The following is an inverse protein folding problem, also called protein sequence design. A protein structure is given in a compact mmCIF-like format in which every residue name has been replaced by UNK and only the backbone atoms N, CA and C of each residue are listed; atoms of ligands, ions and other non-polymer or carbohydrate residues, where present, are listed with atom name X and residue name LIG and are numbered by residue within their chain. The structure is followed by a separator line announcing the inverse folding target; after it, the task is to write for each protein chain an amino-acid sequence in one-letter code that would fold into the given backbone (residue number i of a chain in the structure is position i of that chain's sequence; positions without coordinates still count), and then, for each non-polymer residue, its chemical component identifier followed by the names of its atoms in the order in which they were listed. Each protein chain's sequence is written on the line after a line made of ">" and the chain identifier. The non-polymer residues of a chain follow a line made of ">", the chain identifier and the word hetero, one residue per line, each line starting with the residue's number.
data_IF_113223208785
#
_entry.id   IF_113223208785
#
_cell.length_a   1.000
_cell.length_b   1.000
_cell.length_c   1.000
_cell.angle_alpha   90.00
_cell.angle_beta   90.00
_cell.angle_gamma   90.00
#
_symmetry.space_group_name_H-M   'P 1'
#
loop_
_entity.id
_entity.type
_entity.pdbx_description
1 polymer ?
#
# COMPACT_ATOMS: atom_id res chain seq x y z
N UNK A 1 -30.52 -4.66 -15.73
CA UNK A 1 -30.01 -3.10 -15.27
C UNK A 1 -29.59 -3.53 -13.75
N UNK A 2 -30.61 -4.08 -12.99
CA UNK A 2 -30.76 -4.27 -11.52
C UNK A 2 -29.30 -5.39 -11.12
N UNK A 3 -29.69 -6.78 -11.94
CA UNK A 3 -29.00 -7.72 -11.43
C UNK A 3 -27.26 -7.54 -11.93
N UNK A 4 -26.93 -6.33 -12.53
CA UNK A 4 -25.66 -5.74 -12.89
C UNK A 4 -25.19 -5.18 -11.93
N UNK A 5 -25.86 -4.29 -11.58
CA UNK A 5 -25.63 -3.33 -10.43
C UNK A 5 -25.32 -3.73 -9.16
N UNK A 6 -26.55 -4.90 -8.55
CA UNK A 6 -25.86 -5.66 -7.86
C UNK A 6 -24.99 -6.41 -7.58
N UNK A 7 -24.37 -7.41 -8.91
CA UNK A 7 -23.11 -7.66 -8.87
C UNK A 7 -21.74 -7.08 -8.68
N UNK A 8 -22.08 -5.85 -8.98
CA UNK A 8 -20.84 -4.45 -8.80
C UNK A 8 -21.04 -4.61 -8.07
N UNK A 9 -22.35 -3.99 -6.94
CA UNK A 9 -21.98 -3.65 -5.21
C UNK A 9 -21.64 -5.07 -4.80
N UNK A 10 -21.29 -6.35 -4.67
CA UNK A 10 -21.25 -7.33 -4.40
C UNK A 10 -19.59 -7.69 -4.39
N UNK A 11 -19.15 -7.37 -5.58
CA UNK A 11 -18.04 -7.60 -6.39
C UNK A 11 -16.94 -6.27 -5.65
N UNK A 12 -17.70 -4.91 -5.58
CA UNK A 12 -16.91 -3.51 -4.51
C UNK A 12 -16.83 -4.49 -3.14
N UNK A 13 -17.86 -4.92 -2.65
CA UNK A 13 -17.63 -4.98 -1.06
C UNK A 13 -16.95 -6.20 -0.75
N UNK A 14 -16.71 -7.30 -1.56
CA UNK A 14 -15.73 -8.76 -1.23
C UNK A 14 -14.49 -7.76 -1.49
N UNK A 15 -13.56 -6.60 -2.12
CA UNK A 15 -12.24 -6.22 -2.48
C UNK A 15 -12.92 -5.11 -0.97
N UNK A 16 -13.43 -4.44 -0.68
CA UNK A 16 -13.82 -3.31 0.52
C UNK A 16 -13.43 -4.20 1.76
N UNK A 17 -14.44 -5.14 1.88
CA UNK A 17 -14.03 -5.83 3.16
C UNK A 17 -12.39 -6.30 3.69
N UNK A 18 -11.99 -6.70 2.86
CA UNK A 18 -10.64 -7.16 2.63
C UNK A 18 -9.41 -6.18 3.14
N UNK A 19 -9.86 -4.42 2.69
CA UNK A 19 -8.89 -3.68 3.21
C UNK A 19 -9.60 -2.75 4.50
N UNK A 20 -10.72 -3.01 4.58
CA UNK A 20 -11.25 -2.30 5.65
C UNK A 20 -10.67 -3.37 6.98
N UNK A 21 -10.97 -4.99 6.94
CA UNK A 21 -10.35 -5.47 8.23
C UNK A 21 -8.82 -4.85 8.57
N UNK A 22 -8.00 -4.84 7.24
CA UNK A 22 -6.67 -4.35 7.24
C UNK A 22 -6.66 -3.12 7.54
N UNK A 23 -7.45 -2.14 7.74
CA UNK A 23 -6.88 -0.81 8.40
C UNK A 23 -6.12 -0.29 7.19
N UNK A 24 -6.75 0.16 5.94
CA UNK A 24 -6.01 0.41 4.88
C UNK A 24 -6.86 1.67 4.20
N UNK A 25 -6.42 2.44 3.27
CA UNK A 25 -6.67 3.78 3.25
C UNK A 25 -8.04 3.18 2.23
N UNK A 26 -8.31 2.55 1.58
CA UNK A 26 -9.01 1.85 0.67
C UNK A 26 -10.39 1.29 1.73
N UNK A 27 -11.40 1.60 2.11
CA UNK A 27 -13.09 0.94 2.60
C UNK A 27 -13.45 0.12 1.98
N UNK A 28 -14.47 -0.16 2.55
CA UNK A 28 -15.26 -0.90 2.13
C UNK A 28 -16.43 0.05 0.94
N UNK A 29 -16.74 1.20 1.82
CA UNK A 29 -17.57 2.43 0.76
C UNK A 29 -16.97 3.11 -0.79
N UNK A 30 -15.69 3.29 -0.56
CA UNK A 30 -15.22 3.58 -1.86
C UNK A 30 -14.95 2.50 -2.79
N UNK A 31 -15.27 1.26 -2.56
CA UNK A 31 -15.36 0.30 -3.24
C UNK A 31 -16.50 0.39 -3.90
N UNK A 32 -17.10 -0.19 -3.09
CA UNK A 32 -18.75 -0.30 -3.79
C UNK A 32 -19.17 0.88 -4.59
N UNK A 33 -18.48 2.08 -4.54
CA UNK A 33 -18.86 3.13 -4.87
C UNK A 33 -18.80 3.48 -6.58
N UNK A 34 -17.33 3.20 -6.15
CA UNK A 34 -16.46 3.02 -7.72
C UNK A 34 -17.31 1.75 -8.68
N UNK A 35 -17.09 0.93 -8.08
CA UNK A 35 -17.60 -0.67 -8.52
C UNK A 35 -18.96 -0.19 -9.55
N UNK A 36 -20.15 0.20 -8.57
CA UNK A 36 -21.22 0.90 -8.78
C UNK A 36 -21.50 1.73 -9.87
N UNK A 37 -20.39 2.39 -9.61
CA UNK A 37 -20.78 3.68 -10.67
C UNK A 37 -19.81 3.49 -11.99
N UNK A 38 -19.03 2.75 -12.08
CA UNK A 38 -18.30 2.39 -13.49
C UNK A 38 -19.04 1.10 -14.42
N UNK A 39 -20.19 0.36 -13.44
CA UNK A 39 -21.07 -0.55 -13.94
C UNK A 39 -22.03 0.10 -14.90
N UNK A 40 -22.83 1.09 -13.97
CA UNK A 40 -23.63 2.01 -14.49
C UNK A 40 -23.59 2.95 -15.74
N UNK A 41 -22.10 3.36 -15.62
CA UNK A 41 -21.80 4.60 -16.91
C UNK A 41 -21.59 3.45 -18.14
N UNK A 42 -20.49 2.35 -17.59
CA UNK A 42 -20.32 1.34 -18.96
C UNK A 42 -21.80 1.04 -19.29
N UNK A 43 -22.85 0.60 -18.40
CA UNK A 43 -24.17 0.72 -19.07
C UNK A 43 -24.85 1.41 -19.84
N UNK A 44 -24.88 2.62 -19.58
CA UNK A 44 -25.09 3.90 -20.15
C UNK A 44 -24.56 4.17 -21.19
N UNK A 45 -23.26 3.98 -21.32
CA UNK A 45 -22.55 4.15 -22.92
C UNK A 45 -22.99 2.99 -23.82
N UNK A 46 -23.19 1.47 -23.52
CA UNK A 46 -23.39 0.90 -24.37
C UNK A 46 -24.66 0.84 -24.62
N UNK A 47 -25.87 1.37 -23.57
CA UNK A 47 -27.78 1.58 -24.32
C UNK A 47 -27.81 2.69 -24.89
N UNK A 48 -27.19 3.56 -24.82
CA UNK A 48 -27.00 4.58 -25.42
C UNK A 48 -26.25 5.13 -27.17
N UNK A 49 -25.23 3.76 -26.95
CA UNK A 49 -25.47 3.57 -28.33
C UNK A 49 -26.24 2.57 -29.51
N UNK A 50 -26.71 1.78 -28.52
CA UNK A 50 -28.40 0.65 -29.15
C UNK A 50 -28.85 1.75 -29.34
N UNK A 51 -29.82 3.19 -28.89
CA UNK A 51 -30.62 3.91 -28.66
C UNK A 51 -30.34 4.56 -30.05
N UNK A 52 -29.15 5.61 -29.68
CA UNK A 52 -28.45 6.45 -30.84
C UNK A 52 -27.58 6.00 -31.85
N UNK A 53 -27.10 5.67 -31.59
CA UNK A 53 -25.98 5.01 -33.03
C UNK A 53 -26.64 4.66 -34.09
N UNK A 54 -25.87 4.39 -35.16
CA UNK A 54 -26.19 4.16 -36.43
C UNK A 54 -26.17 4.99 -37.78
N UNK A 55 -25.93 4.36 -39.22
CA UNK A 55 -25.93 5.19 -40.14
C UNK A 55 -25.69 7.26 -39.96
N UNK A 56 -26.19 7.40 -38.98
CA UNK A 56 -26.75 9.26 -38.93
C UNK A 56 -25.14 9.33 -37.55
N UNK A 57 -24.74 8.55 -37.14
CA UNK A 57 -24.28 8.85 -36.17
C UNK A 57 -22.47 7.62 -36.30
N UNK A 58 -21.54 7.82 -37.00
CA UNK A 58 -20.79 6.91 -37.34
C UNK A 58 -19.53 6.93 -36.74
N UNK A 59 -19.58 7.90 -35.87
CA UNK A 59 -18.38 7.70 -34.95
C UNK A 59 -18.42 7.79 -33.13
N UNK A 60 -20.04 6.88 -33.33
CA UNK A 60 -20.47 6.52 -31.72
C UNK A 60 -19.74 5.60 -31.43
N UNK A 61 -18.96 5.64 -30.55
CA UNK A 61 -18.43 4.64 -29.52
C UNK A 61 -19.29 4.08 -28.57
N UNK A 62 -19.78 2.89 -28.42
CA UNK A 62 -20.22 2.05 -27.00
C UNK A 62 -19.27 2.08 -25.86
N UNK A 63 -17.86 2.08 -26.01
CA UNK A 63 -17.26 1.70 -24.91
C UNK A 63 -16.26 2.64 -24.50
N UNK A 64 -16.76 4.15 -25.06
CA UNK A 64 -16.56 5.82 -24.95
C UNK A 64 -16.14 6.00 -23.23
N UNK A 65 -17.69 5.58 -22.36
CA UNK A 65 -17.49 5.80 -21.55
C UNK A 65 -16.62 5.17 -20.52
N UNK A 66 -16.17 4.25 -20.54
CA UNK A 66 -15.64 3.12 -20.30
C UNK A 66 -13.97 3.65 -20.44
N UNK A 67 -13.96 4.05 -21.13
CA UNK A 67 -12.10 4.27 -21.43
C UNK A 67 -12.31 5.44 -21.03
N UNK A 68 -12.93 6.55 -20.64
CA UNK A 68 -13.01 7.94 -19.87
C UNK A 68 -12.99 7.64 -18.36
N UNK A 69 -13.73 6.53 -17.96
CA UNK A 69 -13.81 5.77 -16.57
C UNK A 69 -12.14 5.30 -16.44
N UNK A 70 -11.59 5.00 -17.22
CA UNK A 70 -10.35 4.29 -16.76
C UNK A 70 -9.03 5.44 -16.63
N UNK A 71 -9.54 6.47 -17.66
CA UNK A 71 -8.69 7.65 -17.46
C UNK A 71 -8.92 8.41 -16.28
N UNK A 72 -10.22 8.38 -15.58
CA UNK A 72 -10.60 9.32 -14.62
C UNK A 72 -10.22 8.68 -13.27
N UNK A 73 -10.35 7.16 -13.18
CA UNK A 73 -9.92 6.52 -12.12
C UNK A 73 -9.03 7.05 -11.65
N UNK A 74 -7.77 7.02 -12.37
CA UNK A 74 -5.89 7.17 -12.17
C UNK A 74 -6.04 8.36 -11.10
N UNK A 75 -7.12 9.82 -10.95
CA UNK A 75 -7.06 10.61 -10.60
C UNK A 75 -7.58 10.27 -9.20
N UNK A 76 -8.25 9.42 -9.01
CA UNK A 76 -9.56 9.27 -7.30
C UNK A 76 -7.60 8.01 -7.03
N UNK A 77 -7.31 7.11 -7.10
CA UNK A 77 -6.18 6.35 -7.21
C UNK A 77 -4.51 6.94 -6.90
N UNK A 78 -4.08 7.93 -7.79
CA UNK A 78 -3.71 9.16 -7.20
C UNK A 78 -3.24 9.69 -5.86
N UNK A 79 -4.86 9.99 -5.54
CA UNK A 79 -5.36 10.68 -4.56
C UNK A 79 -5.15 10.45 -3.37
N UNK A 80 -4.98 8.68 -3.31
CA UNK A 80 -4.89 7.57 -2.03
C UNK A 80 -3.55 7.47 -1.97
N UNK A 81 -2.89 7.58 -2.71
CA UNK A 81 -1.10 7.64 -2.52
C UNK A 81 -0.46 8.67 -1.74
N UNK A 82 -0.11 8.94 -0.57
CA UNK A 82 0.31 9.35 0.35
C UNK A 82 2.08 9.19 0.43
N UNK A 83 3.10 10.28 0.59
CA UNK A 83 4.11 10.48 0.83
C UNK A 83 4.35 11.11 2.39
N UNK A 84 4.40 10.18 3.05
CA UNK A 84 4.89 10.68 4.62
C UNK A 84 6.30 11.37 4.54
N UNK A 85 6.29 12.04 5.60
CA UNK A 85 7.78 13.06 6.10
C UNK A 85 9.08 12.14 5.69
N UNK A 86 8.85 11.41 6.26
CA UNK A 86 9.95 10.26 5.80
C UNK A 86 10.15 9.33 4.58
N UNK A 87 10.00 9.82 3.66
CA UNK A 87 9.82 9.71 2.36
C UNK A 87 9.19 8.24 2.29
N UNK A 88 8.16 7.71 3.46
CA UNK A 88 7.58 6.45 2.40
C UNK A 88 6.64 7.11 1.76
N UNK A 89 6.26 5.88 0.99
CA UNK A 89 5.28 6.15 0.49
C UNK A 89 4.07 4.78 0.64
N UNK A 90 2.80 5.21 0.94
CA UNK A 90 2.05 4.69 1.45
C UNK A 90 0.77 4.31 0.10
N UNK A 91 -0.30 3.68 0.23
CA UNK A 91 -1.77 3.75 -0.72
C UNK A 91 -1.28 3.15 -1.54
N UNK A 92 -0.02 2.55 -2.41
CA UNK A 92 -0.39 2.01 -3.67
C UNK A 92 -0.73 0.39 -3.97
N UNK A 93 -1.15 -0.02 -2.99
CA UNK A 93 -2.03 -1.47 -3.35
C UNK A 93 -3.30 -0.82 -3.09
N UNK A 94 -3.65 0.44 -2.19
CA UNK A 94 -5.03 0.72 -2.14
C UNK A 94 -5.31 1.55 -3.43
N UNK A 95 -4.35 2.33 -3.96
CA UNK A 95 -4.99 2.93 -5.38
C UNK A 95 -4.98 1.79 -6.66
N UNK A 96 -4.40 0.49 -6.77
CA UNK A 96 -4.10 -0.45 -7.59
C UNK A 96 -5.79 -0.83 -7.62
N UNK A 97 -6.16 -1.33 -6.56
CA UNK A 97 -7.38 -1.73 -5.72
C UNK A 97 -8.58 -1.05 -6.15
N UNK A 98 -8.47 0.40 -5.91
CA UNK A 98 -9.72 1.17 -6.78
C UNK A 98 -9.76 1.20 -8.29
N UNK A 99 -8.09 1.04 -9.09
CA UNK A 99 -8.65 0.69 -10.52
C UNK A 99 -8.85 -0.76 -10.74
N UNK A 100 -8.66 -1.49 -10.05
CA UNK A 100 -9.12 -3.29 -10.17
C UNK A 100 -10.59 -2.93 -10.07
N UNK A 101 -11.43 -2.26 -8.50
CA UNK A 101 -12.72 -1.87 -8.41
C UNK A 101 -13.29 -1.47 -9.59
N UNK A 102 -13.12 -0.64 -10.25
CA UNK A 102 -13.50 0.15 -11.53
C UNK A 102 -13.45 -0.54 -12.58
N UNK A 103 -12.32 -1.34 -13.06
CA UNK A 103 -12.43 -2.21 -13.92
C UNK A 103 -13.41 -3.46 -13.93
N UNK A 104 -13.93 -4.01 -12.55
CA UNK A 104 -14.53 -5.20 -12.57
C UNK A 104 -16.11 -4.45 -13.04
N UNK A 105 -16.11 -3.34 -12.32
CA UNK A 105 -17.53 -2.45 -12.58
C UNK A 105 -17.68 -2.25 -14.11
N UNK A 106 -16.84 -1.47 -14.65
CA UNK A 106 -16.92 -1.99 -16.25
C UNK A 106 -16.93 -3.56 -16.82
N UNK A 107 -16.41 -4.68 -16.57
CA UNK A 107 -16.27 -5.86 -17.00
C UNK A 107 -17.96 -6.11 -16.96
N UNK A 108 -18.54 -5.80 -15.72
CA UNK A 108 -19.82 -6.64 -15.05
C UNK A 108 -21.10 -5.64 -16.31
N UNK A 109 -20.42 -4.51 -16.19
CA UNK A 109 -21.52 -3.14 -17.12
C UNK A 109 -21.46 -3.68 -18.58
N UNK A 110 -20.33 -4.10 -19.06
CA UNK A 110 -20.48 -4.71 -20.18
C UNK A 110 -21.17 -5.76 -20.45
N UNK A 111 -21.06 -6.94 -19.46
CA UNK A 111 -21.79 -8.47 -19.80
C UNK A 111 -20.89 -9.30 -19.38
N UNK A 112 -19.23 -9.02 -19.00
CA UNK A 112 -18.31 -9.87 -18.64
C UNK A 112 -18.11 -10.75 -17.26
N UNK A 113 -19.52 -11.45 -17.21
CA UNK A 113 -19.60 -11.65 -15.69
C UNK A 113 -18.47 -12.82 -15.66
N UNK A 114 -18.41 -13.71 -16.40
CA UNK A 114 -17.55 -15.17 -16.11
C UNK A 114 -15.68 -14.60 -15.66
N UNK A 115 -15.38 -13.66 -16.22
CA UNK A 115 -14.06 -12.78 -16.39
C UNK A 115 -13.98 -11.64 -15.50
N UNK A 116 -15.54 -11.01 -14.89
CA UNK A 116 -15.12 -10.05 -13.79
C UNK A 116 -15.05 -11.31 -12.50
N UNK A 117 -15.87 -12.34 -12.21
CA UNK A 117 -15.84 -13.26 -11.58
C UNK A 117 -14.35 -14.14 -11.32
N UNK A 118 -13.55 -14.72 -12.44
CA UNK A 118 -12.37 -14.99 -12.18
C UNK A 118 -11.25 -13.81 -11.81
N UNK A 119 -11.49 -12.62 -12.20
CA UNK A 119 -10.73 -11.29 -11.68
C UNK A 119 -10.72 -10.83 -10.07
N UNK A 120 -11.85 -11.35 -9.63
CA UNK A 120 -11.78 -11.14 -8.28
C UNK A 120 -11.44 -11.79 -7.72
N UNK A 121 -11.79 -13.05 -7.79
CA UNK A 121 -11.10 -14.30 -7.15
C UNK A 121 -9.61 -14.15 -6.94
N UNK A 122 -8.90 -13.91 -8.16
CA UNK A 122 -7.24 -13.75 -8.51
C UNK A 122 -6.60 -12.90 -7.71
N UNK A 123 -8.23 -11.45 -7.63
CA UNK A 123 -7.34 -10.38 -6.97
C UNK A 123 -7.69 -10.52 -5.44
N UNK A 124 -8.31 -11.25 -4.79
CA UNK A 124 -8.60 -11.88 -3.31
C UNK A 124 -7.34 -12.69 -3.12
N UNK A 125 -6.56 -13.91 -4.07
CA UNK A 125 -5.78 -14.58 -3.76
C UNK A 125 -4.58 -14.28 -3.71
N UNK A 126 -4.60 -13.01 -5.15
CA UNK A 126 -3.65 -12.09 -4.90
C UNK A 126 -2.65 -11.11 -3.38
N UNK A 127 -3.84 -10.65 -3.19
CA UNK A 127 -3.79 -9.87 -1.85
C UNK A 127 -3.58 -10.41 -0.81
N UNK A 128 -4.12 -11.80 -0.57
CA UNK A 128 -4.13 -12.14 0.52
C UNK A 128 -3.45 -13.42 0.84
N UNK A 129 -3.36 -14.40 -0.28
CA UNK A 129 -3.20 -15.46 -0.29
C UNK A 129 -1.46 -15.64 -0.28
N UNK A 130 -1.05 -14.76 -1.31
CA UNK A 130 0.48 -15.12 -2.17
C UNK A 130 1.30 -14.26 -1.11
N UNK A 131 1.03 -13.67 -0.15
CA UNK A 131 1.70 -12.72 1.00
C UNK A 131 1.83 -13.49 1.94
N UNK A 132 0.12 -14.13 2.21
CA UNK A 132 0.69 -15.47 3.10
C UNK A 132 1.79 -17.01 2.88
N UNK A 133 1.59 -16.90 1.40
CA UNK A 133 2.38 -18.25 1.26
C UNK A 133 3.84 -18.02 1.21
N UNK A 134 4.52 -17.17 0.81
CA UNK A 134 5.48 -16.02 0.94
C UNK A 134 5.86 -15.91 2.02
N UNK A 135 5.06 -15.52 3.65
CA UNK A 135 5.34 -15.33 4.30
C UNK A 135 5.81 -16.96 5.09
N UNK A 136 4.92 -18.00 5.07
CA UNK A 136 4.73 -19.40 5.35
C UNK A 136 5.72 -20.04 4.62
N UNK A 137 6.50 -19.78 3.35
CA UNK A 137 7.72 -20.39 3.04
C UNK A 137 9.03 -19.84 3.12
N UNK A 138 9.26 -19.05 4.47
CA UNK A 138 10.47 -18.40 5.03
C UNK A 138 11.17 -17.54 4.12
N UNK A 139 10.28 -17.52 3.54
CA UNK A 139 11.61 -15.69 2.59
C UNK A 139 11.39 -14.68 3.40
N UNK A 140 12.03 -15.19 4.45
CA UNK A 140 12.22 -13.78 5.43
C UNK A 140 12.93 -12.72 5.03
N UNK A 141 13.61 -12.77 4.08
CA UNK A 141 14.00 -11.42 3.55
C UNK A 141 13.30 -10.58 2.87
N UNK A 142 11.68 -11.16 2.87
CA UNK A 142 10.86 -10.62 1.81
C UNK A 142 9.54 -9.84 3.18
N UNK A 143 9.38 -10.42 4.76
CA UNK A 143 8.54 -10.09 5.48
C UNK A 143 10.01 -8.82 6.65
N UNK A 144 9.90 -7.52 6.09
CA UNK A 144 10.51 -7.03 6.78
C UNK A 144 9.85 -5.39 7.08
N UNK A 145 9.50 -5.41 8.24
CA UNK A 145 9.05 -4.05 8.68
C UNK A 145 9.75 -2.48 8.55
N UNK A 146 9.99 -1.57 8.11
CA UNK A 146 10.30 -0.38 8.55
C UNK A 146 10.39 0.25 9.53
N UNK A 147 11.01 0.73 10.61
CA UNK A 147 11.06 1.96 11.03
C UNK A 147 11.81 2.70 11.16
N UNK A 148 11.39 4.04 11.69
CA UNK A 148 12.25 5.36 11.57
C UNK A 148 12.90 5.38 13.13
N UNK A 149 13.47 5.65 12.74
CA UNK A 149 14.87 5.89 13.96
C UNK A 149 15.71 7.13 14.42
N UNK A 150 14.95 7.97 14.93
CA UNK A 150 15.65 9.16 15.24
C UNK A 150 16.32 9.65 16.80
N UNK A 151 17.72 9.80 16.94
CA UNK A 151 18.88 10.13 17.52
C UNK A 151 19.26 11.06 17.90
N UNK A 152 18.97 11.71 18.79
CA UNK A 152 19.87 12.57 19.33
C UNK A 152 21.67 12.56 20.08
N UNK A 153 22.39 12.48 19.49
CA UNK A 153 23.83 12.05 20.08
C UNK A 153 24.28 13.53 20.35
N UNK A 154 25.79 13.51 21.06
CA UNK A 154 26.54 14.05 21.45
C UNK A 154 27.72 14.03 19.91
N UNK A 155 27.81 15.48 19.37
CA UNK A 155 28.61 15.85 18.96
C UNK A 155 29.65 14.65 18.57
N UNK A 156 30.85 14.88 19.22
CA UNK A 156 31.98 14.14 19.74
C UNK A 156 31.76 12.46 19.72
N UNK A 157 31.08 12.09 19.57
CA UNK A 157 30.56 10.41 19.60
C UNK A 157 30.99 9.81 18.16
N UNK A 158 31.56 8.34 18.12
CA UNK A 158 31.91 8.02 17.12
C UNK A 158 30.73 7.78 16.50
N UNK A 159 30.57 8.00 15.20
CA UNK A 159 29.28 7.81 14.50
C UNK A 159 29.21 6.54 14.11
N UNK A 160 30.33 6.57 13.33
CA UNK A 160 30.40 4.51 12.43
C UNK A 160 30.35 3.50 14.06
N UNK A 161 30.52 3.88 14.79
CA UNK A 161 30.55 3.00 15.92
C UNK A 161 29.01 2.43 16.05
N UNK A 162 28.34 3.51 16.43
CA UNK A 162 27.13 3.59 16.72
C UNK A 162 25.78 2.76 15.70
N UNK A 163 26.43 3.26 14.60
CA UNK A 163 26.01 2.46 12.93
C UNK A 163 26.15 0.98 13.22
N UNK A 164 26.98 0.62 13.77
CA UNK A 164 28.03 -0.60 13.89
C UNK A 164 27.54 -1.22 14.88
N UNK A 165 27.20 -0.76 15.91
CA UNK A 165 26.02 -1.12 17.01
C UNK A 165 24.78 -1.58 17.12
N UNK A 166 24.55 -0.66 16.11
CA UNK A 166 22.93 -1.01 15.74
C UNK A 166 22.94 -1.65 14.68
N UNK A 167 23.77 -1.97 13.96
CA UNK A 167 23.43 -2.83 12.50
C UNK A 167 23.80 -4.17 12.88
N UNK A 168 24.77 -4.57 14.45
CA UNK A 168 25.20 -5.45 14.56
C UNK A 168 24.28 -6.45 15.76
N UNK A 169 23.35 -5.76 16.39
CA UNK A 169 22.55 -5.78 16.85
C UNK A 169 21.82 -7.05 17.00
N UNK A 170 21.66 -8.02 15.70
CA UNK A 170 21.06 -9.10 15.83
C UNK A 170 21.87 -10.03 15.75
N UNK A 171 23.29 -9.86 15.95
CA UNK A 171 24.09 -10.91 16.10
C UNK A 171 24.48 -11.17 17.98
N UNK A 172 24.35 -10.51 18.58
CA UNK A 172 24.53 -11.04 20.20
C UNK A 172 23.55 -11.50 21.09
N UNK A 173 22.11 -11.63 20.44
CA UNK A 173 21.24 -12.14 21.52
C UNK A 173 20.50 -13.34 20.22
N UNK A 174 20.73 -14.85 20.63
CA UNK A 174 19.50 -16.18 20.58
C UNK A 174 19.87 -16.49 19.19
N UNK A 175 19.98 -17.53 18.40
CA UNK A 175 19.91 -18.23 17.28
C UNK A 175 19.82 -18.10 16.12
N UNK A 176 19.15 -16.69 16.00
CA UNK A 176 18.96 -16.19 14.55
C UNK A 176 19.45 -15.10 14.17
N UNK A 177 20.46 -14.85 13.19
CA UNK A 177 21.12 -13.91 12.87
C UNK A 177 20.71 -13.18 12.01
N UNK A 178 19.64 -11.86 12.36
CA UNK A 178 19.38 -10.78 12.14
C UNK A 178 20.30 -9.49 11.65
N UNK A 179 20.44 -9.42 10.56
CA UNK A 179 21.48 -7.79 10.23
C UNK A 179 20.12 -6.81 9.78
N UNK A 180 20.25 -5.88 10.22
CA UNK A 180 19.18 -4.71 9.78
C UNK A 180 19.79 -4.05 9.35
N UNK A 181 19.23 -3.85 7.89
CA UNK A 181 19.63 -3.17 6.70
C UNK A 181 19.10 -1.58 6.57
N UNK A 182 20.07 -0.87 6.97
CA UNK A 182 19.63 0.74 6.66
C UNK A 182 19.08 1.10 5.26
N UNK A 183 18.21 1.63 4.92
CA UNK A 183 17.80 2.38 3.66
C UNK A 183 17.69 3.45 3.78
N UNK A 184 17.89 4.60 4.61
CA UNK A 184 18.05 5.49 4.47
C UNK A 184 18.90 5.92 5.83
N UNK A 185 19.69 6.75 5.66
CA UNK A 185 20.44 7.87 6.76
C UNK A 185 20.59 9.47 6.58
N UNK A 186 20.45 9.90 7.69
CA UNK A 186 20.51 11.49 7.21
C UNK A 186 21.05 11.88 8.23
N UNK A 187 22.16 12.90 8.42
CA UNK A 187 22.64 13.41 9.35
C UNK A 187 22.64 14.94 9.40
N UNK A 188 22.03 15.35 10.48
CA UNK A 188 21.73 17.07 11.16
C UNK A 188 22.59 17.66 12.41
N UNK A 189 23.52 18.52 12.04
CA UNK A 189 23.69 19.17 13.22
C UNK A 189 22.52 20.07 13.69
N UNK A 190 22.60 19.82 15.05
CA UNK A 190 21.10 20.80 15.76
C UNK A 190 21.91 22.10 16.25
N UNK A 191 23.02 21.76 16.80
CA UNK A 191 23.58 22.97 17.53
C UNK A 191 25.66 22.28 17.94
N UNK A 192 26.34 23.14 18.45
CA UNK A 192 27.68 22.56 18.23
C UNK A 192 28.05 21.78 19.34
N UNK A 193 27.28 20.93 19.89
CA UNK A 193 27.50 19.52 20.73
C UNK A 193 26.38 18.83 20.80
N UNK A 194 25.51 18.74 19.58
CA UNK A 194 24.29 17.39 19.65
C UNK A 194 24.32 17.37 17.92
N UNK A 195 23.92 16.13 17.43
CA UNK A 195 23.68 15.67 16.65
C UNK A 195 22.55 14.70 16.04
N UNK A 196 21.46 15.23 15.53
CA UNK A 196 20.67 14.15 15.09
C UNK A 196 20.82 13.10 13.59
N UNK A 197 20.59 12.06 14.18
CA UNK A 197 20.51 10.83 13.18
C UNK A 197 19.22 10.79 12.73
N UNK A 198 18.93 10.78 11.70
CA UNK A 198 17.56 9.95 11.00
C UNK A 198 17.80 9.05 10.33
N UNK A 199 17.33 7.28 10.67
CA UNK A 199 17.91 6.42 10.11
C UNK A 199 16.18 5.41 9.53
N UNK A 200 16.24 5.09 8.07
CA UNK A 200 15.06 4.20 8.07
C UNK A 200 15.79 2.79 8.51
N UNK A 201 15.84 1.94 9.18
CA UNK A 201 16.10 0.61 9.30
C UNK A 201 14.74 -0.33 8.49
N UNK A 202 15.06 -1.30 8.22
CA UNK A 202 14.64 -2.67 7.72
C UNK A 202 14.67 -3.48 8.63
N UNK A 203 13.84 -4.02 9.32
CA UNK A 203 13.94 -4.70 10.42
C UNK A 203 12.69 -6.15 10.19
N UNK A 204 13.30 -7.37 10.93
CA UNK A 204 12.14 -8.63 10.73
C UNK A 204 10.86 -7.84 11.63
N UNK A 205 9.96 -8.48 11.13
CA UNK A 205 8.54 -8.40 11.59
C UNK A 205 8.57 -8.73 13.11
N UNK A 206 8.78 -9.83 13.14
CA UNK A 206 8.82 -10.53 14.74
C UNK A 206 10.11 -9.58 15.42
N UNK A 207 10.03 -8.61 15.57
CA UNK A 207 11.29 -8.23 16.09
C UNK A 207 10.18 -6.60 17.04
N UNK A 208 10.23 -6.44 17.94
CA UNK A 208 9.49 -5.38 18.91
C UNK A 208 10.00 -4.34 18.62
N UNK A 209 9.75 -2.93 18.29
CA UNK A 209 10.40 -1.90 18.30
C UNK A 209 10.39 -0.90 19.40
N UNK A 210 9.95 -1.64 20.16
CA UNK A 210 10.20 -1.31 21.96
C UNK A 210 11.87 -2.12 22.08
N UNK A 211 11.75 -3.05 21.74
CA UNK A 211 13.15 -3.74 22.36
C UNK A 211 14.13 -2.70 21.57
N UNK A 212 14.10 -2.41 20.35
CA UNK A 212 14.96 -1.30 19.58
C UNK A 212 15.40 -0.26 20.74
N UNK A 213 14.37 0.21 20.75
CA UNK A 213 13.88 1.77 21.66
C UNK A 213 15.02 1.63 22.68
N UNK A 214 14.99 0.80 23.81
CA UNK A 214 15.29 0.52 24.80
C UNK A 214 17.16 0.23 24.73
N UNK A 215 16.87 -0.27 23.24
CA UNK A 215 18.82 -1.08 23.20
C UNK A 215 19.56 0.26 22.79
N UNK A 216 18.79 1.34 22.02
CA UNK A 216 19.30 2.30 21.63
C UNK A 216 19.88 3.30 22.88
N UNK A 217 18.73 3.68 23.43
CA UNK A 217 18.88 4.36 24.20
C UNK A 217 19.75 4.35 25.80
N UNK A 218 19.74 2.93 25.82
CA UNK A 218 21.58 2.28 26.84
C UNK A 218 22.53 2.42 25.81
N UNK A 219 22.93 2.98 24.80
CA UNK A 219 24.11 2.92 23.99
C UNK A 219 24.43 4.72 25.09
N UNK A 220 26.13 5.07 25.31
CA UNK A 220 26.51 5.42 25.79
C UNK A 220 26.50 7.18 24.85
N UNK A 221 26.83 8.46 25.80
CA UNK A 221 26.12 9.19 24.58
C UNK A 221 24.79 9.81 23.57
N UNK A 222 23.97 8.65 23.45
CA UNK A 222 22.31 9.11 23.44
C UNK A 222 21.80 9.62 24.24
N UNK A 223 21.55 11.02 23.66
CA UNK A 223 20.28 12.09 24.52
C UNK A 223 18.78 11.47 24.60
N UNK A 224 18.58 11.80 22.68
CA UNK A 224 17.12 11.26 22.94
C UNK A 224 16.90 10.27 21.68
N UNK A 225 15.74 9.31 22.03
CA UNK A 225 15.38 8.16 20.69
C UNK A 225 14.03 8.52 20.66
N UNK A 226 13.73 8.70 19.41
CA UNK A 226 12.44 8.31 18.69
C UNK A 226 12.78 7.48 18.10
N UNK A 227 11.47 6.30 18.29
CA UNK A 227 11.12 5.41 17.17
C UNK A 227 9.51 5.38 16.53
N UNK A 228 9.46 5.28 15.28
CA UNK A 228 7.91 5.33 14.65
C UNK A 228 8.00 4.04 13.63
N UNK A 229 6.90 3.01 13.74
CA UNK A 229 7.18 2.38 12.24
C UNK A 229 6.07 2.79 11.26
N UNK A 230 6.75 2.44 10.17
CA UNK A 230 6.18 3.47 9.11
C UNK A 230 5.45 2.57 8.10
#
# INVERSE_FOLDING_TARGET
>A
MIIKLSLALLFGLLIGIDRQIKQKQLGIRPSMVICIASCLLTIVSIEAFGKFGGANHPNMDPMRLAAQIVSGVGFIGAGVILRRSNEVISGLTSAALIWSASALGISIGAGFYVEATCAVILLIVAVNIVPYLIKTLGLTTLNRQEISLKIIVESNYRMTELIKMIKHRGQNGSSKKYEYKIRHFKLKDIDNDHQLIDLILSVPEDQYTTEIYYYVKKIDHVLSVEIENL
#
